data_IF_609788822454
#
_entry.id   IF_609788822454
#
_cell.length_a   1.000
_cell.length_b   1.000
_cell.length_c   1.000
_cell.angle_alpha   90.00
_cell.angle_beta   90.00
_cell.angle_gamma   90.00
#
_symmetry.space_group_name_H-M   'P 1'
#
loop_
_entity.id
_entity.type
_entity.pdbx_description
1 polymer ?
#
# COMPACT_ATOMS: atom_id res chain seq x y z
N UNK A 1 25.14 26.38 84.21
CA UNK A 1 23.53 26.71 83.82
C UNK A 1 23.05 25.75 82.94
N UNK A 2 22.49 25.19 83.46
CA UNK A 2 21.22 24.59 82.39
C UNK A 2 21.05 24.46 81.15
N UNK A 3 20.81 23.17 79.95
CA UNK A 3 19.73 22.41 80.65
C UNK A 3 19.89 20.96 79.01
N UNK A 4 20.02 19.93 79.46
CA UNK A 4 18.85 18.68 78.65
C UNK A 4 18.35 18.33 77.61
N UNK A 5 18.47 17.57 77.11
CA UNK A 5 17.71 16.50 76.32
C UNK A 5 17.96 16.16 75.06
N UNK A 6 18.83 15.25 73.99
CA UNK A 6 17.72 13.34 74.35
C UNK A 6 17.27 13.36 72.65
N UNK A 7 17.64 12.35 72.01
CA UNK A 7 16.62 11.42 71.50
C UNK A 7 16.88 12.16 69.62
N UNK A 8 17.80 11.39 69.14
CA UNK A 8 17.00 10.99 67.90
C UNK A 8 18.18 9.58 66.97
N UNK A 9 17.43 8.83 67.94
CA UNK A 9 17.63 7.41 67.50
C UNK A 9 16.00 7.07 66.38
N UNK A 10 15.96 6.58 64.93
CA UNK A 10 14.72 6.57 64.44
C UNK A 10 14.45 7.45 63.46
N UNK A 11 15.35 7.65 62.31
CA UNK A 11 14.64 8.30 61.36
C UNK A 11 15.44 7.78 60.15
N UNK A 12 15.74 6.08 60.05
CA UNK A 12 16.41 5.16 58.65
C UNK A 12 15.53 4.57 57.84
N UNK A 13 13.91 4.74 58.13
CA UNK A 13 13.10 4.45 57.67
C UNK A 13 12.20 4.93 56.68
N UNK A 14 12.64 6.13 55.86
CA UNK A 14 11.98 6.72 55.33
C UNK A 14 12.20 7.25 53.93
N UNK A 15 13.26 6.51 53.38
CA UNK A 15 13.92 6.95 51.96
C UNK A 15 13.66 5.95 51.10
N UNK A 16 12.29 5.00 51.46
CA UNK A 16 11.63 4.16 50.68
C UNK A 16 10.44 4.83 50.31
N UNK A 17 9.51 4.32 49.05
CA UNK A 17 8.78 5.01 48.65
C UNK A 17 7.80 6.46 48.88
N UNK A 18 8.46 7.26 47.63
CA UNK A 18 7.92 8.20 47.08
C UNK A 18 9.01 8.50 45.14
N UNK A 19 9.62 7.64 45.26
CA UNK A 19 10.47 7.59 43.70
C UNK A 19 8.95 6.63 42.64
N UNK A 20 8.32 5.85 43.16
CA UNK A 20 7.69 4.52 42.40
C UNK A 20 6.41 5.06 41.11
N UNK A 21 5.78 6.59 41.95
CA UNK A 21 4.61 6.96 40.76
C UNK A 21 4.34 7.58 39.92
N UNK A 22 5.87 8.22 39.94
CA UNK A 22 6.07 9.56 38.88
C UNK A 22 6.67 9.45 37.39
N UNK A 23 7.13 7.61 37.76
CA UNK A 23 8.29 6.92 36.31
C UNK A 23 7.23 6.30 35.33
N UNK A 24 6.10 6.33 35.37
CA UNK A 24 4.74 4.82 35.31
C UNK A 24 4.57 5.66 33.60
N UNK A 25 4.05 7.04 33.57
CA UNK A 25 3.47 7.68 33.04
C UNK A 25 4.29 7.78 31.34
N UNK A 26 5.79 8.28 32.14
CA UNK A 26 6.46 8.88 30.95
C UNK A 26 7.16 7.79 30.45
N UNK A 27 7.43 6.33 30.96
CA UNK A 27 7.92 5.35 30.41
C UNK A 27 6.71 4.79 29.11
N UNK A 28 5.14 4.64 29.12
CA UNK A 28 4.50 4.82 28.02
C UNK A 28 4.54 5.13 27.16
N UNK A 29 4.62 6.66 27.38
CA UNK A 29 4.52 7.69 25.88
C UNK A 29 6.41 6.88 25.35
N UNK A 30 7.24 6.96 26.03
CA UNK A 30 8.70 6.14 25.22
C UNK A 30 8.07 5.07 25.10
N UNK A 31 7.71 4.62 25.58
CA UNK A 31 7.12 2.77 24.82
C UNK A 31 6.69 3.11 23.42
N UNK A 32 5.63 3.59 23.11
CA UNK A 32 4.20 4.19 22.10
C UNK A 32 5.80 4.56 20.44
N UNK A 33 7.09 5.62 20.93
CA UNK A 33 7.98 6.14 20.22
C UNK A 33 9.19 4.69 20.06
N UNK A 34 9.29 4.22 21.24
CA UNK A 34 10.43 3.26 20.84
C UNK A 34 9.90 2.14 19.95
N UNK A 35 8.05 1.84 20.21
CA UNK A 35 7.31 0.91 19.06
C UNK A 35 7.60 1.23 17.63
N UNK A 36 7.90 2.07 17.10
CA UNK A 36 7.30 2.77 16.04
C UNK A 36 6.30 3.53 15.61
N UNK A 37 5.16 3.23 16.20
CA UNK A 37 4.20 4.22 16.07
C UNK A 37 3.72 5.02 15.77
N UNK A 38 2.83 5.22 14.71
CA UNK A 38 2.86 6.69 14.35
C UNK A 38 1.91 7.25 14.89
N UNK A 39 1.04 7.09 16.03
CA UNK A 39 0.48 7.38 17.19
C UNK A 39 0.07 7.36 18.85
N UNK A 40 0.64 8.18 19.30
CA UNK A 40 0.94 7.59 20.36
C UNK A 40 -0.36 7.07 21.30
N UNK A 41 -0.10 6.74 22.07
CA UNK A 41 -1.47 6.12 23.08
C UNK A 41 -0.95 6.13 23.97
N UNK A 42 -2.28 6.97 25.52
CA UNK A 42 -1.85 7.10 26.70
C UNK A 42 -2.34 5.66 27.57
N UNK A 43 -1.19 4.82 27.77
CA UNK A 43 -1.40 3.58 28.73
C UNK A 43 -1.91 4.20 29.73
N UNK A 44 -3.07 4.08 29.73
CA UNK A 44 -3.62 4.32 31.48
C UNK A 44 -4.88 3.27 31.88
N UNK A 45 -5.02 2.03 31.20
CA UNK A 45 -6.09 1.08 31.49
C UNK A 45 -5.89 -0.21 30.12
N UNK A 46 -6.55 -1.16 30.18
CA UNK A 46 -6.44 -2.66 29.91
C UNK A 46 -6.79 -2.29 28.19
N UNK A 47 -7.67 -1.65 28.18
CA UNK A 47 -8.36 -1.43 26.56
C UNK A 47 -7.50 -1.00 26.19
N UNK A 48 -6.63 0.60 26.29
CA UNK A 48 -5.81 1.07 25.74
C UNK A 48 -4.59 0.19 25.34
N UNK A 49 -3.98 -0.02 25.81
CA UNK A 49 -3.17 -1.16 26.02
C UNK A 49 -3.30 -2.71 24.83
N UNK A 50 -4.42 -2.90 24.48
CA UNK A 50 -4.82 -3.60 23.79
C UNK A 50 -4.66 -2.92 22.51
N UNK A 51 -5.39 -2.07 22.51
CA UNK A 51 -5.54 -0.51 21.05
C UNK A 51 -3.98 -0.73 20.53
N UNK A 52 -3.13 -0.43 21.57
CA UNK A 52 -1.49 -0.43 21.24
C UNK A 52 -1.03 -1.34 20.54
N UNK A 53 -0.95 -2.70 21.17
CA UNK A 53 -0.77 -3.77 20.51
C UNK A 53 -1.33 -4.23 19.42
N UNK A 54 -3.17 -4.13 19.25
CA UNK A 54 -3.38 -4.00 18.14
C UNK A 54 -2.24 -3.27 17.06
N UNK A 55 -2.37 -2.45 17.41
CA UNK A 55 -1.22 -1.23 16.30
C UNK A 55 -0.27 -1.86 16.13
N UNK A 56 0.75 -2.41 17.02
CA UNK A 56 1.93 -2.45 16.64
C UNK A 56 1.75 -4.15 15.72
N UNK A 57 1.20 -5.12 15.98
CA UNK A 57 0.99 -6.30 15.24
C UNK A 57 0.12 -5.60 14.22
N UNK A 58 -0.66 -5.04 13.96
CA UNK A 58 -1.61 -5.20 12.70
C UNK A 58 -1.67 -3.47 11.74
N UNK A 59 -0.96 -2.84 12.69
CA UNK A 59 -0.93 -1.29 11.90
C UNK A 59 -2.76 -0.19 12.58
N UNK A 60 -2.43 1.15 12.21
CA UNK A 60 -3.17 1.54 12.38
C UNK A 60 -3.99 1.81 10.26
N UNK A 61 -5.20 1.54 10.34
CA UNK A 61 -5.74 1.02 8.57
C UNK A 61 -6.25 2.85 8.55
N UNK A 62 -6.32 3.79 9.41
CA UNK A 62 -6.82 5.33 9.16
C UNK A 62 -7.94 5.57 8.31
N UNK A 63 -8.42 6.32 7.75
CA UNK A 63 -9.52 6.52 6.62
C UNK A 63 -8.89 6.05 5.20
N UNK A 64 -7.43 5.61 5.01
CA UNK A 64 -7.22 5.74 3.97
C UNK A 64 -7.40 3.57 3.10
N UNK A 65 -7.57 2.63 4.20
CA UNK A 65 -7.91 1.57 3.75
C UNK A 65 -9.25 1.29 3.53
N UNK A 66 -10.25 0.87 2.99
CA UNK A 66 -11.52 0.50 2.98
C UNK A 66 -11.62 -0.68 3.76
N UNK A 67 -12.53 -0.88 4.90
CA UNK A 67 -12.72 -2.10 5.78
C UNK A 67 -13.24 -3.35 4.97
N UNK A 68 -12.94 -3.84 3.55
CA UNK A 68 -12.78 -4.82 2.82
C UNK A 68 -12.38 -5.46 3.01
N UNK A 69 -11.00 -5.58 3.73
CA UNK A 69 -9.56 -6.24 3.81
C UNK A 69 -10.07 -7.76 4.72
N UNK A 70 -10.78 -8.70 4.71
CA UNK A 70 -10.58 -10.23 5.32
C UNK A 70 -9.69 -10.13 6.19
N UNK A 71 -9.50 -9.52 7.39
CA UNK A 71 -8.18 -9.41 8.17
C UNK A 71 -8.56 -11.30 9.18
N UNK A 72 -7.10 -11.00 9.23
CA UNK A 72 -6.79 -12.31 10.13
C UNK A 72 -6.14 -11.81 11.08
N UNK A 73 -6.93 -11.58 12.67
CA UNK A 73 -6.54 -10.79 13.74
C UNK A 73 -6.60 -11.79 14.36
N UNK A 74 -5.64 -12.28 15.31
CA UNK A 74 -5.47 -12.95 16.17
C UNK A 74 -5.42 -12.53 17.56
N UNK A 75 -7.08 -11.98 17.24
CA UNK A 75 -7.56 -11.03 19.21
C UNK A 75 -6.93 -11.57 20.60
N UNK A 76 -6.69 -13.44 20.24
CA UNK A 76 -6.81 -14.18 21.75
C UNK A 76 -5.13 -14.04 21.60
N UNK A 77 -4.42 -13.71 20.87
CA UNK A 77 -3.09 -14.08 21.50
C UNK A 77 -2.94 -12.53 21.74
N UNK A 78 -3.47 -11.33 21.21
CA UNK A 78 -3.13 -10.12 21.33
C UNK A 78 -3.51 -10.07 23.00
N UNK A 79 -5.10 -10.54 23.71
CA UNK A 79 -5.59 -10.84 25.13
C UNK A 79 -4.71 -11.07 25.87
N UNK A 80 -3.94 -12.03 25.19
CA UNK A 80 -3.08 -13.27 26.01
C UNK A 80 -1.57 -11.88 26.33
N UNK A 81 -0.87 -11.48 25.52
CA UNK A 81 0.10 -10.70 25.72
C UNK A 81 -0.62 -9.57 26.38
N UNK A 82 -1.46 -8.91 26.42
CA UNK A 82 -2.51 -7.57 27.58
C UNK A 82 -2.16 -8.56 28.93
N UNK A 83 -2.68 -9.48 29.04
CA UNK A 83 -2.65 -10.17 30.59
C UNK A 83 -1.13 -10.36 31.21
N UNK A 84 -0.31 -10.86 29.91
CA UNK A 84 0.92 -10.86 30.59
C UNK A 84 1.58 -9.70 30.89
N UNK A 85 2.15 -8.85 30.06
CA UNK A 85 1.67 -7.01 30.10
C UNK A 85 1.29 -6.92 32.02
N UNK A 86 0.39 -7.01 31.78
CA UNK A 86 -0.22 -6.35 33.36
C UNK A 86 0.37 -6.77 34.49
N UNK A 87 0.70 -8.06 34.73
CA UNK A 87 1.46 -9.29 35.50
C UNK A 87 2.49 -8.83 35.63
N UNK A 88 3.04 -8.68 34.76
CA UNK A 88 5.02 -8.21 34.74
C UNK A 88 4.78 -6.88 33.63
N UNK A 89 4.66 -5.77 34.16
CA UNK A 89 4.93 -4.69 33.71
C UNK A 89 6.31 -4.21 33.40
N UNK A 90 7.04 -5.00 34.01
CA UNK A 90 8.98 -4.99 33.42
C UNK A 90 8.88 -5.32 32.13
N UNK A 91 8.53 -6.44 31.78
CA UNK A 91 8.25 -7.00 30.56
C UNK A 91 8.01 -6.63 29.32
N UNK A 92 7.01 -5.43 29.48
CA UNK A 92 6.15 -5.15 28.55
C UNK A 92 6.98 -4.85 26.50
N UNK A 93 8.31 -4.68 27.03
CA UNK A 93 9.20 -4.81 25.46
C UNK A 93 9.05 -5.71 24.49
N UNK A 94 9.46 -6.94 25.81
CA UNK A 94 9.88 -8.24 25.33
C UNK A 94 8.26 -8.68 24.74
N UNK A 95 7.20 -8.50 25.51
CA UNK A 95 5.99 -8.74 24.88
C UNK A 95 5.49 -8.16 23.79
N UNK A 96 5.73 -6.79 23.59
CA UNK A 96 5.89 -6.53 22.29
C UNK A 96 6.08 -6.38 21.27
N UNK A 97 7.59 -6.93 21.51
CA UNK A 97 8.16 -7.32 20.43
C UNK A 97 7.88 -8.63 19.88
N UNK A 98 7.11 -9.18 20.15
CA UNK A 98 7.00 -11.12 20.17
C UNK A 98 5.52 -11.26 19.28
N UNK A 99 4.74 -9.94 18.93
CA UNK A 99 3.46 -9.68 18.62
C UNK A 99 3.68 -8.96 16.90
N UNK A 100 5.01 -8.21 16.80
CA UNK A 100 5.91 -7.39 15.53
C UNK A 100 5.38 -8.58 14.38
N UNK A 101 5.62 -7.56 13.16
CA UNK A 101 5.23 -8.48 11.64
C UNK A 101 6.43 -9.52 11.74
N UNK A 102 6.71 -10.63 11.63
CA UNK A 102 7.90 -11.53 11.50
C UNK A 102 8.62 -11.60 9.96
N UNK A 103 8.18 -10.38 9.26
CA UNK A 103 9.15 -10.24 7.47
C UNK A 103 10.21 -9.73 7.96
N UNK A 104 11.12 -10.27 7.03
CA UNK A 104 12.40 -9.71 7.34
C UNK A 104 12.36 -7.54 7.22
N UNK A 105 11.98 -7.32 5.92
CA UNK A 105 11.79 -5.86 5.86
C UNK A 105 11.27 -5.07 6.61
N UNK A 106 10.60 -5.38 7.70
CA UNK A 106 9.95 -5.20 8.67
C UNK A 106 11.10 -5.33 9.94
N UNK A 107 11.55 -6.12 10.12
CA UNK A 107 12.99 -6.40 11.39
C UNK A 107 13.68 -5.55 11.43
N UNK A 108 14.13 -5.57 9.62
CA UNK A 108 14.91 -4.41 9.38
C UNK A 108 15.12 -3.36 9.86
N UNK A 109 13.38 -2.48 9.16
CA UNK A 109 13.34 -0.96 9.79
C UNK A 109 13.36 -0.89 11.25
N UNK A 110 12.73 -2.54 12.09
CA UNK A 110 12.29 -2.34 13.47
C UNK A 110 13.87 -1.95 14.29
N UNK A 111 15.24 -2.65 13.44
CA UNK A 111 16.23 -2.74 14.16
C UNK A 111 16.71 -1.05 13.94
N UNK A 112 16.49 -0.44 13.11
CA UNK A 112 16.95 0.63 12.77
C UNK A 112 16.10 1.83 13.61
N UNK A 113 14.88 1.68 14.04
CA UNK A 113 14.63 2.40 14.88
C UNK A 113 15.04 2.05 16.05
N UNK A 114 15.54 0.98 16.99
CA UNK A 114 15.78 0.76 18.00
C UNK A 114 17.54 1.44 17.85
N UNK A 115 18.26 1.15 17.25
CA UNK A 115 19.45 2.35 16.96
C UNK A 115 19.50 3.47 17.61
N UNK A 116 18.33 3.98 16.36
CA UNK A 116 17.89 5.55 16.50
C UNK A 116 17.62 5.71 18.21
N UNK A 117 16.66 5.36 18.72
CA UNK A 117 16.69 5.63 20.08
C UNK A 117 17.33 5.35 20.83
N UNK A 118 18.36 4.46 21.00
CA UNK A 118 19.98 4.41 21.50
C UNK A 118 21.10 5.58 21.39
N UNK A 119 20.99 6.08 19.95
CA UNK A 119 21.95 7.12 19.91
C UNK A 119 21.30 8.49 20.06
N UNK A 120 20.43 9.22 20.54
CA UNK A 120 19.84 10.29 20.25
C UNK A 120 19.74 11.02 19.88
N UNK A 121 20.10 10.47 18.37
CA UNK A 121 20.29 11.53 17.14
C UNK A 121 19.20 11.13 16.17
N UNK A 122 18.45 11.80 16.21
CA UNK A 122 17.01 11.45 15.03
C UNK A 122 16.43 13.00 15.00
N UNK A 123 16.66 13.23 12.82
CA UNK A 123 16.00 13.70 12.73
C UNK A 123 14.24 13.36 12.25
N UNK A 124 13.69 14.71 13.08
CA UNK A 124 12.01 14.66 13.00
C UNK A 124 11.42 13.45 12.39
N UNK A 125 12.01 13.98 10.69
CA UNK A 125 11.64 13.40 9.94
C UNK A 125 12.28 12.20 8.87
N UNK A 126 13.43 11.71 9.53
CA UNK A 126 13.75 9.64 9.51
C UNK A 126 12.78 9.03 10.26
N UNK A 127 12.61 9.67 11.61
CA UNK A 127 11.50 8.89 12.53
C UNK A 127 10.27 8.51 11.50
N UNK A 128 9.48 9.56 11.19
CA UNK A 128 8.28 10.09 10.75
C UNK A 128 8.29 8.81 9.23
N UNK A 129 9.22 8.87 8.57
CA UNK A 129 9.22 8.30 7.50
C UNK A 129 9.53 6.43 7.64
N UNK A 130 10.27 6.45 8.94
CA UNK A 130 10.37 4.85 9.69
C UNK A 130 9.21 4.36 10.00
N UNK A 131 8.85 4.97 10.43
CA UNK A 131 7.67 4.75 11.38
C UNK A 131 5.98 4.58 10.57
N UNK A 132 5.88 5.54 9.40
CA UNK A 132 5.28 4.77 8.27
C UNK A 132 5.29 4.03 7.50
N UNK A 133 6.47 3.93 7.25
CA UNK A 133 7.27 2.32 6.25
C UNK A 133 6.34 1.07 7.63
N UNK A 134 6.68 0.83 8.55
CA UNK A 134 6.33 -0.09 10.15
C UNK A 134 4.73 -0.35 9.90
N UNK A 135 4.33 1.06 10.07
CA UNK A 135 2.64 0.78 9.64
C UNK A 135 2.35 0.28 8.62
N UNK A 136 2.88 0.40 7.20
CA UNK A 136 2.74 -0.05 6.21
C UNK A 136 2.74 -1.75 5.93
N UNK A 137 3.85 -1.85 6.88
CA UNK A 137 4.26 -3.37 7.19
C UNK A 137 3.34 -4.24 7.78
N UNK A 138 2.71 -3.59 8.76
CA UNK A 138 1.78 -4.14 9.98
C UNK A 138 0.46 -4.46 9.31
N UNK A 139 0.26 -3.18 8.25
CA UNK A 139 -1.41 -3.36 7.36
C UNK A 139 -0.90 -4.98 6.54
N UNK A 140 0.28 -4.83 6.07
CA UNK A 140 0.60 -6.19 5.40
C UNK A 140 0.23 -7.47 5.97
N UNK A 141 0.99 -7.51 7.48
CA UNK A 141 0.48 -8.74 8.42
C UNK A 141 -0.76 -8.77 8.60
N UNK A 142 -1.81 -7.68 8.35
CA UNK A 142 -3.53 -8.57 8.38
C UNK A 142 -3.47 -9.58 7.42
N UNK A 143 -2.84 -9.54 6.20
CA UNK A 143 -3.01 -10.70 5.28
C UNK A 143 -1.96 -11.90 5.79
N UNK A 144 -1.41 -12.24 6.68
CA UNK A 144 -0.37 -13.30 7.11
C UNK A 144 -0.95 -14.49 6.75
N UNK A 145 -0.49 -15.58 6.19
CA UNK A 145 -0.69 -16.74 6.11
C UNK A 145 -1.58 -16.96 4.51
N UNK A 146 -1.52 -15.71 3.66
CA UNK A 146 -1.97 -15.27 2.23
C UNK A 146 -1.23 -14.97 1.14
N UNK A 147 -1.04 -15.71 0.27
CA UNK A 147 -0.49 -15.07 -0.94
C UNK A 147 -1.31 -13.50 -1.29
N UNK A 148 -0.08 -12.35 -1.40
CA UNK A 148 -0.08 -11.31 -1.84
C UNK A 148 0.46 -10.24 -2.54
N UNK A 149 0.01 -9.82 -3.42
CA UNK A 149 0.39 -8.99 -4.11
C UNK A 149 0.60 -7.58 -3.45
N UNK A 150 1.75 -7.08 -3.35
CA UNK A 150 2.20 -5.83 -3.06
C UNK A 150 3.03 -5.13 -4.22
N UNK A 151 2.11 -3.98 -3.94
CA UNK A 151 2.27 -2.79 -5.15
C UNK A 151 2.98 -1.72 -3.90
N UNK A 152 4.10 -0.82 -3.94
CA UNK A 152 4.44 0.08 -3.10
C UNK A 152 5.21 1.17 -4.53
N UNK A 153 4.21 2.36 -4.13
CA UNK A 153 4.12 3.75 -5.05
C UNK A 153 5.17 4.09 -5.11
N UNK A 154 6.23 4.66 -3.95
CA UNK A 154 7.46 5.49 -4.14
C UNK A 154 8.44 4.87 -4.80
N UNK A 155 8.47 3.51 -4.56
CA UNK A 155 9.58 2.79 -5.27
C UNK A 155 9.25 1.95 -6.64
N UNK A 156 7.89 2.02 -7.42
CA UNK A 156 8.06 1.27 -8.17
C UNK A 156 8.13 0.24 -8.70
N UNK A 157 7.71 -0.54 -7.38
CA UNK A 157 8.12 -1.95 -7.20
C UNK A 157 6.51 -2.81 -6.94
N UNK A 158 6.53 -3.74 -7.67
CA UNK A 158 5.49 -4.87 -7.15
C UNK A 158 5.87 -6.36 -6.53
N UNK A 159 5.91 -6.77 -5.58
CA UNK A 159 6.25 -8.18 -4.89
C UNK A 159 4.99 -9.27 -4.56
N UNK A 160 5.33 -10.12 -4.94
CA UNK A 160 4.43 -11.53 -4.71
C UNK A 160 4.83 -12.03 -3.33
N UNK A 161 4.32 -11.73 -2.52
CA UNK A 161 4.56 -12.44 -1.35
C UNK A 161 4.14 -14.15 -1.25
N UNK A 162 4.52 -15.01 -0.48
CA UNK A 162 3.96 -16.14 -0.53
C UNK A 162 3.25 -15.75 1.68
N UNK A 163 2.55 -17.13 1.60
CA UNK A 163 1.61 -17.29 3.14
C UNK A 163 2.78 -17.44 4.00
N UNK A 164 3.92 -17.56 3.79
CA UNK A 164 5.33 -17.85 4.52
C UNK A 164 5.97 -16.49 5.09
N UNK A 165 6.02 -15.80 4.02
CA UNK A 165 6.34 -14.76 3.63
C UNK A 165 7.60 -13.73 3.02
N UNK A 166 7.76 -15.05 2.04
CA UNK A 166 8.94 -14.67 1.24
C UNK A 166 8.39 -14.28 -0.40
N UNK A 167 9.29 -13.29 -0.75
CA UNK A 167 9.15 -12.75 -2.29
C UNK A 167 9.41 -14.31 -2.78
N UNK A 168 8.04 -14.45 -3.87
CA UNK A 168 8.35 -15.33 -5.06
C UNK A 168 8.41 -14.41 -6.27
N UNK A 169 8.37 -13.32 -6.65
CA UNK A 169 8.41 -12.38 -7.57
C UNK A 169 8.34 -11.04 -6.94
N UNK A 170 9.69 -10.25 -7.56
CA UNK A 170 9.99 -8.59 -8.01
C UNK A 170 10.03 -8.35 -8.57
N UNK A 171 8.70 -7.39 -9.21
CA UNK A 171 9.19 -6.46 -10.46
C UNK A 171 8.83 -5.24 -10.35
N UNK A 172 9.48 -4.26 -11.62
CA UNK A 172 9.34 -2.90 -11.79
C UNK A 172 7.85 -2.81 -11.96
N UNK A 173 7.10 -1.70 -11.44
CA UNK A 173 5.64 -1.23 -12.28
C UNK A 173 6.05 0.21 -12.55
N UNK A 174 4.74 0.55 -13.59
CA UNK A 174 4.87 2.12 -13.74
C UNK A 174 3.73 2.48 -12.94
N UNK A 175 3.34 3.51 -11.86
CA UNK A 175 2.14 3.78 -11.46
C UNK A 175 2.04 5.36 -11.61
N UNK A 176 1.12 6.04 -11.36
CA UNK A 176 -0.09 7.49 -11.35
C UNK A 176 1.26 8.21 -11.29
N UNK A 177 0.80 9.31 -12.19
CA UNK A 177 1.73 10.76 -11.85
C UNK A 177 1.23 10.96 -10.72
N UNK A 178 1.95 12.27 -10.74
CA UNK A 178 1.18 13.10 -10.12
C UNK A 178 0.33 14.20 -9.73
N UNK A 179 -0.32 13.79 -10.90
CA UNK A 179 -1.60 14.65 -11.60
C UNK A 179 -2.56 13.65 -11.32
N UNK A 180 -2.10 12.86 -11.61
CA UNK A 180 -3.22 11.20 -11.92
C UNK A 180 -2.83 10.07 -10.95
N UNK A 181 -2.66 10.33 -9.54
CA UNK A 181 -2.01 9.42 -8.46
C UNK A 181 -2.55 8.27 -8.47
N UNK A 182 -1.62 7.05 -8.32
CA UNK A 182 -2.44 5.80 -8.20
C UNK A 182 -3.07 5.94 -6.50
N UNK A 183 -4.27 5.16 -6.41
CA UNK A 183 -4.85 5.78 -5.17
C UNK A 183 -4.31 4.28 -4.19
N UNK A 184 -3.92 4.50 -3.03
CA UNK A 184 -3.77 3.41 -1.54
C UNK A 184 -4.78 2.79 -1.72
N UNK A 185 -4.80 2.01 -1.31
CA UNK A 185 -6.05 0.83 -1.42
C UNK A 185 -5.78 -0.62 -1.21
N UNK A 186 -6.94 -1.46 -0.51
CA UNK A 186 -6.83 -3.08 -0.93
C UNK A 186 -7.88 -3.59 -1.53
N UNK A 187 -7.66 -4.42 -2.32
CA UNK A 187 -8.38 -5.10 -3.24
C UNK A 187 -8.20 -6.39 -3.26
N UNK A 188 -8.90 -7.54 -3.69
CA UNK A 188 -8.54 -8.88 -3.80
C UNK A 188 -8.42 -8.74 -5.88
N UNK A 189 -7.70 -9.88 -6.14
CA UNK A 189 -7.35 -9.86 -7.85
C UNK A 189 -8.58 -10.97 -7.63
N UNK A 190 -9.29 -11.33 -8.90
CA UNK A 190 -10.42 -12.56 -8.68
C UNK A 190 -9.90 -12.70 -10.63
N UNK A 191 -9.36 -12.06 -11.31
CA UNK A 191 -9.41 -12.93 -12.63
C UNK A 191 -8.14 -12.18 -13.37
N UNK A 192 -7.26 -12.47 -14.34
CA UNK A 192 -6.78 -12.53 -15.75
C UNK A 192 -7.24 -12.49 -16.67
N UNK A 193 -6.87 -11.33 -17.74
CA UNK A 193 -7.85 -11.23 -18.80
C UNK A 193 -6.79 -10.63 -19.89
N UNK A 194 -6.57 -12.01 -21.10
CA UNK A 194 -5.60 -12.12 -22.19
C UNK A 194 -6.65 -11.36 -23.83
N UNK A 195 -5.70 -10.57 -23.88
CA UNK A 195 -6.26 -9.60 -24.79
C UNK A 195 -7.21 -8.78 -24.52
N UNK A 196 -7.26 -7.59 -23.44
CA UNK A 196 -8.15 -7.02 -22.75
C UNK A 196 -8.69 -5.89 -23.93
N UNK A 197 -9.92 -5.76 -23.98
CA UNK A 197 -10.62 -4.58 -24.45
C UNK A 197 -9.90 -3.32 -23.19
N UNK A 198 -9.70 -2.04 -23.86
CA UNK A 198 -9.39 -0.93 -22.82
C UNK A 198 -10.90 -0.26 -23.19
N UNK A 199 -11.54 -0.32 -21.71
CA UNK A 199 -12.59 0.48 -21.60
C UNK A 199 -11.95 2.12 -20.82
N UNK A 200 -12.30 3.16 -21.62
CA UNK A 200 -11.77 4.12 -21.36
C UNK A 200 -12.07 4.65 -20.61
N UNK A 201 -11.62 5.40 -19.35
CA UNK A 201 -12.05 5.85 -18.12
C UNK A 201 -12.81 7.51 -19.16
N UNK A 202 -14.27 7.78 -18.35
CA UNK A 202 -14.68 8.49 -19.02
C UNK A 202 -13.72 9.99 -18.87
N UNK A 203 -13.21 10.31 -17.62
CA UNK A 203 -12.29 11.46 -17.45
C UNK A 203 -11.16 11.68 -19.02
N UNK A 204 -10.09 10.63 -19.17
CA UNK A 204 -9.65 10.51 -20.35
C UNK A 204 -10.13 10.66 -21.16
N UNK A 205 -11.22 9.74 -21.57
CA UNK A 205 -11.85 10.40 -23.23
C UNK A 205 -12.26 11.74 -23.00
N UNK A 206 -13.09 12.30 -22.54
CA UNK A 206 -13.50 13.73 -22.78
C UNK A 206 -12.07 14.48 -22.60
N UNK A 207 -11.15 14.59 -21.97
CA UNK A 207 -10.16 15.58 -21.59
C UNK A 207 -8.73 15.47 -22.32
N UNK A 208 -8.43 14.15 -23.11
CA UNK A 208 -7.31 13.79 -23.84
C UNK A 208 -8.38 13.25 -25.56
N UNK A 209 -8.77 12.25 -25.61
CA UNK A 209 -9.27 12.04 -26.57
C UNK A 209 -10.87 12.96 -27.38
N UNK A 210 -11.36 13.34 -26.66
CA UNK A 210 -12.36 14.00 -27.76
C UNK A 210 -12.09 15.29 -28.51
N UNK A 211 -10.96 16.22 -27.50
CA UNK A 211 -10.58 17.24 -28.08
C UNK A 211 -9.87 16.54 -29.55
N UNK A 212 -9.14 15.60 -29.57
CA UNK A 212 -8.45 15.07 -30.80
C UNK A 212 -9.41 14.77 -31.94
N UNK A 213 -10.48 13.46 -31.06
CA UNK A 213 -11.86 13.11 -32.30
C UNK A 213 -12.13 14.40 -32.99
N UNK A 214 -12.80 15.49 -32.27
CA UNK A 214 -13.46 16.63 -32.83
C UNK A 214 -12.90 17.40 -34.19
N UNK A 215 -11.26 17.35 -34.44
CA UNK A 215 -10.55 17.31 -34.91
C UNK A 215 -10.52 16.69 -36.54
N UNK A 216 -10.32 15.60 -35.84
CA UNK A 216 -10.64 14.41 -37.23
C UNK A 216 -11.05 13.03 -36.51
N UNK A 217 -12.31 12.81 -36.36
CA UNK A 217 -13.56 11.80 -36.02
C UNK A 217 -13.22 10.71 -36.78
N UNK A 218 -13.11 10.55 -37.25
CA UNK A 218 -12.63 8.86 -38.34
C UNK A 218 -11.42 8.77 -38.52
N UNK A 219 -10.43 9.50 -38.88
CA UNK A 219 -9.20 8.78 -38.98
C UNK A 219 -8.64 8.86 -37.26
N UNK A 220 -8.62 9.61 -36.57
CA UNK A 220 -8.11 9.74 -34.50
C UNK A 220 -9.06 8.47 -34.48
N UNK A 221 -9.91 8.07 -34.32
CA UNK A 221 -10.62 6.89 -34.31
C UNK A 221 -10.30 5.28 -34.96
N UNK A 222 -9.81 5.45 -36.10
CA UNK A 222 -9.25 4.68 -36.67
C UNK A 222 -8.30 4.27 -36.31
N UNK A 223 -6.94 5.10 -36.52
CA UNK A 223 -5.69 5.30 -35.86
C UNK A 223 -5.43 4.71 -34.64
N UNK A 224 -6.24 5.39 -33.59
CA UNK A 224 -6.10 4.42 -32.17
C UNK A 224 -7.07 3.75 -31.83
N UNK A 225 -7.72 2.72 -32.74
CA UNK A 225 -8.50 1.67 -33.09
C UNK A 225 -9.75 1.78 -31.72
N UNK A 226 -10.19 2.59 -31.47
CA UNK A 226 -11.46 2.97 -30.74
C UNK A 226 -12.55 2.90 -31.66
N UNK A 227 -13.22 2.12 -30.78
CA UNK A 227 -14.96 1.86 -30.95
C UNK A 227 -15.82 2.79 -29.93
N UNK A 228 -16.98 3.54 -30.85
CA UNK A 228 -17.67 4.35 -29.88
C UNK A 228 -19.00 3.90 -29.55
N UNK A 229 -19.01 3.66 -28.34
CA UNK A 229 -20.33 2.83 -27.77
C UNK A 229 -21.41 3.18 -27.14
N UNK A 230 -22.70 3.19 -27.21
CA UNK A 230 -23.87 4.46 -27.02
C UNK A 230 -23.94 3.74 -25.66
N UNK A 231 -24.86 4.65 -25.04
CA UNK A 231 -25.71 4.45 -24.05
C UNK A 231 -25.63 2.71 -23.79
N UNK A 232 -26.75 2.21 -25.04
CA UNK A 232 -27.66 1.19 -24.95
C UNK A 232 -26.31 -0.01 -25.51
N UNK A 233 -25.14 0.11 -25.31
CA UNK A 233 -24.06 -0.76 -25.81
C UNK A 233 -23.66 -1.23 -27.28
N UNK A 234 -24.04 -0.37 -28.40
CA UNK A 234 -24.00 -0.51 -29.57
C UNK A 234 -23.14 0.36 -29.81
N UNK A 235 -22.21 -0.28 -30.90
CA UNK A 235 -21.39 0.59 -31.67
C UNK A 235 -21.96 1.22 -32.63
N UNK A 236 -21.39 2.45 -32.64
CA UNK A 236 -21.53 3.67 -33.09
C UNK A 236 -20.62 4.47 -34.16
N UNK A 237 -20.93 4.22 -35.09
CA UNK A 237 -19.90 5.06 -36.45
C UNK A 237 -20.30 6.28 -36.04
N UNK A 238 -18.59 6.66 -36.60
CA UNK A 238 -18.07 8.38 -36.22
C UNK A 238 -19.14 9.69 -36.93
N UNK A 239 -19.31 9.26 -38.41
CA UNK A 239 -20.16 9.44 -39.29
C UNK A 239 -21.56 10.19 -38.89
N UNK A 240 -22.04 9.28 -38.19
CA UNK A 240 -23.55 9.98 -36.93
C UNK A 240 -23.53 10.44 -36.23
N UNK A 241 -22.15 10.97 -35.45
CA UNK A 241 -22.32 11.39 -34.20
C UNK A 241 -21.85 13.17 -34.67
N UNK A 242 -22.82 14.10 -34.14
CA UNK A 242 -22.61 15.55 -34.25
C UNK A 242 -21.28 15.81 -33.04
N UNK A 243 -20.54 15.47 -33.46
CA UNK A 243 -18.72 15.68 -33.00
C UNK A 243 -18.19 17.22 -32.47
N UNK A 244 -18.98 18.07 -33.03
CA UNK A 244 -18.84 19.70 -32.49
C UNK A 244 -19.62 19.99 -31.62
N UNK A 245 -20.93 19.53 -31.68
CA UNK A 245 -21.72 19.77 -30.34
C UNK A 245 -21.72 18.57 -28.78
N UNK A 246 -20.39 18.38 -29.49
CA UNK A 246 -20.13 17.18 -27.81
C UNK A 246 -18.96 18.51 -26.61
N UNK A 247 -19.11 18.22 -26.03
CA UNK A 247 -18.03 18.26 -24.62
C UNK A 247 -17.98 17.54 -23.67
N UNK A 248 -17.26 18.13 -22.59
CA UNK A 248 -17.17 17.04 -21.41
C UNK A 248 -18.12 17.20 -20.58
N UNK A 249 -18.93 18.16 -20.83
CA UNK A 249 -20.24 18.24 -19.53
C UNK A 249 -20.91 16.89 -20.26
N UNK A 250 -21.42 17.01 -21.97
CA UNK A 250 -22.41 16.62 -22.52
C UNK A 250 -21.91 15.18 -23.21
N UNK A 251 -21.21 14.59 -23.44
CA UNK A 251 -20.42 13.37 -23.68
C UNK A 251 -21.30 12.01 -23.29
N UNK A 252 -21.96 11.37 -23.69
CA UNK A 252 -23.02 10.51 -23.49
C UNK A 252 -22.25 9.06 -24.21
N UNK A 253 -20.92 8.96 -24.88
CA UNK A 253 -20.85 7.59 -25.63
C UNK A 253 -19.30 7.31 -24.25
N UNK A 254 -19.65 5.75 -24.26
CA UNK A 254 -17.64 4.96 -24.08
C UNK A 254 -17.33 4.74 -25.29
N UNK A 255 -15.80 5.00 -25.39
CA UNK A 255 -14.75 5.15 -25.84
C UNK A 255 -14.04 3.73 -25.31
N UNK A 256 -14.49 2.42 -26.19
CA UNK A 256 -13.54 0.98 -25.83
C UNK A 256 -12.54 0.77 -27.40
N UNK A 257 -10.94 0.89 -26.30
CA UNK A 257 -9.82 0.07 -27.58
C UNK A 257 -9.98 -0.70 -27.84
N UNK A 258 -10.20 -1.22 -28.70
CA UNK A 258 -10.04 -2.91 -29.39
C UNK A 258 -8.82 -3.37 -29.11
N UNK A 259 -8.93 -5.13 -28.34
CA UNK A 259 -8.16 -5.83 -28.45
C UNK A 259 -7.39 -5.50 -29.57
N UNK A 260 -5.69 -5.82 -29.15
CA UNK A 260 -4.60 -5.74 -30.12
C UNK A 260 -3.35 -5.38 -29.78
N UNK A 261 -2.56 -5.57 -30.43
CA UNK A 261 -0.86 -5.45 -30.19
C UNK A 261 -0.41 -4.20 -29.89
N UNK A 262 -1.31 -3.09 -30.14
CA UNK A 262 -1.45 -1.62 -29.81
C UNK A 262 -2.30 -1.20 -28.85
N UNK A 263 -2.76 -1.96 -27.95
CA UNK A 263 -3.60 -1.46 -26.89
C UNK A 263 -2.83 -1.24 -25.64
N UNK A 264 -3.72 -0.50 -25.70
CA UNK A 264 -2.64 0.73 -23.93
C UNK A 264 -2.57 -0.12 -22.88
N UNK A 265 -3.36 -1.46 -22.65
CA UNK A 265 -3.18 -2.48 -21.29
C UNK A 265 -2.54 -3.73 -21.75
N UNK A 266 -1.97 -3.83 -23.12
CA UNK A 266 -1.28 -4.42 -23.53
C UNK A 266 -1.43 -5.57 -23.99
N UNK A 267 -1.51 -6.75 -23.72
CA UNK A 267 -1.93 -8.37 -23.79
C UNK A 267 -2.38 -8.69 -22.75
N UNK A 268 -2.28 -8.53 -21.61
CA UNK A 268 -2.67 -9.24 -20.20
C UNK A 268 -3.19 -7.77 -19.06
N UNK A 269 -3.89 -7.99 -18.67
CA UNK A 269 -5.12 -7.11 -17.63
C UNK A 269 -5.35 -8.44 -16.47
N UNK A 270 -5.32 -7.52 -15.33
CA UNK A 270 -5.79 -8.14 -13.92
C UNK A 270 -6.40 -7.33 -13.20
N UNK A 271 -7.88 -7.48 -13.25
CA UNK A 271 -9.41 -7.27 -12.18
C UNK A 271 -9.06 -7.10 -11.20
N UNK A 272 -9.06 -6.33 -10.37
CA UNK A 272 -9.51 -6.49 -8.80
C UNK A 272 -11.02 -5.87 -8.96
N UNK A 273 -11.41 -6.28 -7.39
CA UNK A 273 -12.79 -6.29 -7.30
C UNK A 273 -12.91 -4.99 -6.34
N UNK A 274 -11.85 -4.05 -6.86
CA UNK A 274 -11.79 -2.55 -5.53
C UNK A 274 -13.08 -1.05 -6.58
N UNK A 275 -13.21 -0.13 -5.59
CA UNK A 275 -14.38 0.58 -5.63
C UNK A 275 -13.56 1.79 -6.90
N UNK A 276 -12.24 1.59 -7.22
CA UNK A 276 -11.53 2.02 -8.02
C UNK A 276 -11.41 1.94 -9.56
N UNK A 277 -11.77 2.34 -10.37
CA UNK A 277 -11.54 2.12 -11.98
C UNK A 277 -9.94 1.57 -12.01
N UNK A 278 -9.08 0.97 -11.00
CA UNK A 278 -7.89 0.82 -11.30
C UNK A 278 -7.45 -0.39 -11.17
N UNK A 279 -6.59 -0.63 -11.97
CA UNK A 279 -6.22 -2.35 -12.71
C UNK A 279 -4.42 -2.23 -12.83
N UNK A 280 -4.16 -3.70 -12.60
CA UNK A 280 -2.70 -4.26 -12.98
C UNK A 280 -2.88 -4.95 -14.47
N UNK A 281 -1.92 -4.18 -14.80
CA UNK A 281 -1.82 -4.86 -16.47
C UNK A 281 -0.54 -4.84 -17.14
N UNK A 282 -0.51 -4.74 -18.74
CA UNK A 282 0.49 -4.89 -19.19
C UNK A 282 0.91 -3.60 -19.97
N UNK A 283 1.72 -3.59 -21.21
CA UNK A 283 1.63 -2.35 -22.02
C UNK A 283 2.49 -2.37 -23.11
N UNK A 284 1.96 -1.47 -24.06
CA UNK A 284 2.64 -1.70 -25.42
C UNK A 284 3.81 -0.64 -25.08
N UNK A 285 4.49 -0.10 -24.49
CA UNK A 285 5.41 0.45 -24.09
C UNK A 285 6.25 0.20 -23.05
N UNK A 286 6.87 -0.99 -23.13
CA UNK A 286 7.40 -1.52 -22.40
C UNK A 286 8.64 -0.94 -22.25
N UNK A 287 9.59 -0.37 -23.26
CA UNK A 287 10.49 0.31 -22.81
C UNK A 287 10.83 1.38 -21.85
N UNK A 288 9.41 2.01 -20.98
CA UNK A 288 9.56 2.67 -19.92
C UNK A 288 9.94 2.00 -18.71
N UNK A 289 10.19 0.39 -18.64
CA UNK A 289 10.34 -0.18 -17.38
C UNK A 289 11.81 0.17 -17.27
N UNK A 290 12.51 0.82 -18.17
CA UNK A 290 14.33 0.73 -18.39
C UNK A 290 14.39 2.36 -17.44
N UNK A 291 13.51 3.41 -17.43
CA UNK A 291 13.61 4.88 -17.05
C UNK A 291 13.58 4.49 -15.31
N UNK A 292 14.38 5.10 -14.79
CA UNK A 292 14.31 5.82 -13.17
C UNK A 292 12.85 6.11 -12.74
N UNK A 293 12.47 7.21 -13.59
CA UNK A 293 11.16 7.71 -13.32
C UNK A 293 10.32 7.11 -13.76
N UNK A 294 9.12 6.09 -13.22
CA UNK A 294 8.11 5.40 -13.59
C UNK A 294 6.63 5.29 -12.96
N UNK A 295 6.44 7.10 -12.94
CA UNK A 295 4.95 7.80 -12.30
C UNK A 295 4.68 8.26 -13.38
N UNK A 296 3.99 7.57 -14.83
CA UNK A 296 3.41 8.06 -15.96
C UNK A 296 2.48 7.79 -16.49
N UNK A 297 1.36 6.98 -15.82
CA UNK A 297 0.11 6.65 -16.00
C UNK A 297 -0.68 7.42 -15.54
N UNK A 298 -2.38 7.26 -15.24
CA UNK A 298 -3.27 7.49 -15.09
C UNK A 298 -4.19 7.07 -14.17
N UNK A 299 -2.90 6.44 -13.12
CA UNK A 299 -3.60 5.69 -11.57
C UNK A 299 -3.51 4.25 -11.80
N UNK A 300 -3.47 3.61 -13.01
CA UNK A 300 -3.11 2.28 -13.37
C UNK A 300 -2.34 1.45 -13.12
N UNK A 301 -1.93 0.72 -12.49
CA UNK A 301 -0.16 0.13 -12.82
C UNK A 301 -0.22 -0.94 -13.91
N UNK A 302 0.90 -0.56 -14.73
CA UNK A 302 1.55 -1.28 -15.29
C UNK A 302 2.78 -2.24 -14.88
N UNK A 303 2.28 -3.42 -15.36
CA UNK A 303 3.30 -4.69 -14.73
C UNK A 303 4.71 -5.20 -15.75
N UNK A 304 5.96 -4.69 -15.09
CA UNK A 304 7.20 -5.63 -16.62
C UNK A 304 7.05 -7.10 -16.62
N UNK A 305 6.56 -7.52 -16.10
CA UNK A 305 6.74 -9.33 -15.74
C UNK A 305 5.33 -9.98 -15.30
N UNK A 306 4.51 -9.58 -16.76
CA UNK A 306 2.62 -9.78 -16.27
C UNK A 306 2.73 -11.18 -16.47
N UNK A 307 3.35 -11.70 -17.40
CA UNK A 307 3.41 -13.54 -17.42
C UNK A 307 3.71 -14.08 -16.14
N UNK A 308 4.90 -13.64 -15.98
CA UNK A 308 5.15 -14.37 -14.46
C UNK A 308 4.38 -14.25 -13.38
N UNK A 309 3.84 -12.95 -13.17
CA UNK A 309 2.53 -12.83 -12.71
C UNK A 309 1.28 -13.29 -12.62
N UNK A 310 0.74 -13.70 -13.73
CA UNK A 310 0.06 -14.63 -14.42
C UNK A 310 0.13 -15.71 -13.97
N UNK A 311 1.22 -16.69 -14.68
CA UNK A 311 1.64 -18.06 -14.29
C UNK A 311 1.20 -18.52 -12.83
N UNK A 312 2.24 -17.25 -12.42
CA UNK A 312 2.19 -17.64 -10.49
C UNK A 312 0.40 -17.43 -9.96
N UNK A 313 0.26 -16.74 -10.05
CA UNK A 313 -1.36 -16.18 -9.25
C UNK A 313 -2.12 -17.49 -9.70
N UNK A 314 -1.98 -18.41 -11.41
CA UNK A 314 -2.60 -19.45 -11.50
C UNK A 314 -2.36 -20.65 -11.00
N UNK A 315 -0.94 -20.96 -10.12
CA UNK A 315 -0.37 -21.73 -9.72
C UNK A 315 0.16 -22.27 -10.62
N UNK A 316 0.25 -22.37 -11.85
CA UNK A 316 1.08 -23.29 -13.53
C UNK A 316 1.82 -22.50 -13.86
N UNK A 317 2.82 -23.32 -15.22
CA UNK A 317 2.90 -22.66 -16.32
C UNK A 317 1.41 -22.72 -17.04
N UNK A 318 1.36 -21.35 -17.40
CA UNK A 318 -0.34 -21.20 -17.98
C UNK A 318 0.42 -20.73 -19.62
N UNK A 319 0.78 -19.47 -19.37
CA UNK A 319 1.29 -18.29 -20.25
C UNK A 319 3.01 -19.17 -20.52
N UNK A 320 3.08 -18.70 -22.52
CA UNK A 320 4.85 -18.88 -22.35
C UNK A 320 5.33 -17.65 -21.98
N UNK A 321 6.68 -17.46 -21.67
CA UNK A 321 7.68 -16.13 -21.70
C UNK A 321 7.54 -15.38 -23.02
N UNK A 322 7.33 -15.89 -23.70
CA UNK A 322 7.33 -15.31 -25.36
C UNK A 322 5.71 -14.61 -25.36
N UNK A 323 4.71 -14.95 -24.06
CA UNK A 323 2.85 -14.27 -24.98
C UNK A 323 3.15 -13.13 -25.12
N UNK A 324 3.75 -12.64 -24.51
CA UNK A 324 3.83 -10.62 -24.51
C UNK A 324 4.73 -10.37 -25.43
N UNK A 325 5.49 -10.87 -26.50
CA UNK A 325 6.36 -10.47 -27.63
C UNK A 325 5.65 -10.94 -28.33
N UNK A 326 5.25 -12.26 -28.80
CA UNK A 326 4.16 -12.60 -29.82
C UNK A 326 3.13 -11.66 -30.42
N UNK A 327 2.62 -10.80 -29.25
CA UNK A 327 1.50 -9.45 -29.10
C UNK A 327 0.73 -9.79 -30.61
N UNK A 328 0.02 -11.13 -30.56
CA UNK A 328 -0.95 -10.81 -31.54
C UNK A 328 -1.84 -10.04 -32.00
N UNK A 329 -2.52 -9.31 -32.83
CA UNK A 329 -3.27 -8.43 -32.91
C UNK A 329 -4.50 -9.08 -33.17
N UNK A 330 -5.66 -8.84 -32.82
CA UNK A 330 -7.05 -8.93 -32.95
C UNK A 330 -6.89 -10.60 -32.85
N UNK A 331 -6.64 -10.78 -31.54
CA UNK A 331 -6.98 -12.00 -30.32
C UNK A 331 -8.65 -11.72 -29.64
N UNK A 332 -9.53 -12.71 -29.53
CA UNK A 332 -10.86 -12.22 -28.79
C UNK A 332 -10.04 -12.18 -27.53
N UNK A 333 -10.58 -11.23 -26.70
CA UNK A 333 -10.28 -11.23 -25.39
C UNK A 333 -11.16 -12.13 -24.58
N UNK A 334 -10.27 -12.90 -23.64
CA UNK A 334 -10.76 -14.09 -22.58
C UNK A 334 -10.35 -13.50 -21.31
N UNK A 335 -11.24 -14.04 -20.94
CA UNK A 335 -11.62 -13.83 -18.74
C UNK A 335 -11.04 -15.28 -18.24
N UNK A 336 -10.28 -15.20 -17.31
CA UNK A 336 -9.75 -16.53 -16.47
C UNK A 336 -9.77 -16.38 -15.11
N UNK A 337 -10.99 -16.84 -14.16
CA UNK A 337 -10.95 -16.19 -13.08
C UNK A 337 -9.70 -16.81 -12.22
N UNK A 338 -9.38 -16.50 -11.24
CA UNK A 338 -8.27 -16.95 -10.25
C UNK A 338 -9.21 -17.95 -9.68
N UNK A 339 -8.29 -19.35 -9.76
CA UNK A 339 -8.25 -20.75 -8.17
C UNK A 339 -8.46 -20.05 -6.98
N UNK A 340 -7.91 -18.99 -6.67
CA UNK A 340 -8.45 -18.30 -5.25
C UNK A 340 -8.46 -16.85 -5.41
N UNK A 341 -9.00 -15.68 -4.83
CA UNK A 341 -8.84 -14.81 -5.03
C UNK A 341 -7.18 -14.29 -4.14
N UNK A 342 -6.58 -13.12 -4.72
CA UNK A 342 -5.23 -12.80 -4.42
C UNK A 342 -5.82 -11.94 -3.40
N UNK A 343 -5.01 -11.15 -2.67
CA UNK A 343 -5.18 -9.59 -1.70
C UNK A 343 -4.30 -8.80 -2.27
N UNK A 344 -4.36 -7.73 -2.80
CA UNK A 344 -3.45 -6.86 -3.44
C UNK A 344 -3.41 -5.51 -2.62
N UNK A 345 -2.34 -5.43 -2.15
CA UNK A 345 -1.88 -3.99 -1.33
C UNK A 345 -1.14 -3.27 -2.14
N UNK A 346 -1.90 -1.86 -2.28
CA UNK A 346 -1.13 -1.10 -2.69
C UNK A 346 -0.83 0.30 -2.02
N UNK A 347 0.12 0.29 -1.21
CA UNK A 347 1.18 1.15 -0.44
C UNK A 347 1.61 2.70 -0.73
N UNK A 348 1.99 3.40 -0.17
CA UNK A 348 3.21 3.98 -0.06
C UNK A 348 4.53 4.53 1.23
N UNK A 349 4.94 3.58 0.83
CA UNK A 349 5.99 3.14 2.20
C UNK A 349 7.30 4.05 1.51
N UNK A 350 7.54 5.54 2.06
CA UNK A 350 9.24 6.11 1.31
C UNK A 350 9.87 5.43 1.84
N UNK A 351 10.05 4.69 2.29
CA UNK A 351 11.50 3.60 3.14
C UNK A 351 11.23 2.11 2.85
N UNK A 352 12.50 1.96 2.44
CA UNK A 352 12.41 0.30 2.68
C UNK A 352 13.77 -0.16 2.90
N UNK A 353 13.29 -1.09 3.90
CA UNK A 353 14.82 -2.16 4.04
C UNK A 353 15.00 -3.12 2.61
N UNK A 354 16.43 -2.79 1.97
CA UNK A 354 16.89 -3.83 1.23
C UNK A 354 18.05 -3.69 0.87
N UNK A 355 19.13 -4.97 2.02
CA UNK A 355 20.08 -4.84 2.25
C UNK A 355 21.01 -3.68 2.82
N UNK A 356 20.42 -3.06 3.56
CA UNK A 356 19.93 -1.30 4.00
C UNK A 356 19.03 -0.66 3.84
N UNK A 357 18.74 0.52 4.04
CA UNK A 357 17.59 1.57 4.20
C UNK A 357 17.88 2.11 2.92
N UNK A 358 16.92 2.12 1.98
CA UNK A 358 16.36 2.52 0.46
C UNK A 358 15.16 4.06 1.06
N UNK A 359 15.61 5.21 1.05
CA UNK A 359 14.54 5.88 0.82
C UNK A 359 13.90 6.80 -0.45
N UNK A 360 12.84 6.68 -0.43
CA UNK A 360 12.20 7.00 -1.57
C UNK A 360 11.87 8.90 -2.09
N UNK A 361 11.85 9.27 -2.48
CA UNK A 361 11.03 10.65 -2.84
C UNK A 361 9.84 10.53 -2.69
N UNK A 362 9.04 11.88 -1.75
CA UNK A 362 7.66 11.94 -2.05
C UNK A 362 7.25 12.33 -3.16
N UNK A 363 6.69 11.69 -4.52
CA UNK A 363 6.29 11.80 -5.44
C UNK A 363 4.62 12.77 -5.11
N UNK A 364 3.58 11.91 -4.38
CA UNK A 364 2.63 12.81 -4.39
C UNK A 364 2.23 13.51 -3.35
N UNK A 365 3.28 14.40 -2.47
CA UNK A 365 3.42 15.02 -1.56
C UNK A 365 2.57 14.67 -0.54
N UNK A 366 2.23 13.29 -0.04
CA UNK A 366 1.36 12.31 0.59
C UNK A 366 1.92 12.88 2.35
N UNK A 367 3.07 13.20 2.26
CA UNK A 367 3.62 13.80 3.74
C UNK A 367 3.72 14.81 4.24
N UNK A 368 3.78 16.16 3.39
CA UNK A 368 4.11 17.44 3.17
C UNK A 368 3.40 18.56 3.84
N UNK A 369 2.30 17.71 4.21
CA UNK A 369 1.25 18.40 5.23
C UNK A 369 0.79 18.51 5.97
N UNK A 370 1.80 17.60 7.05
CA UNK A 370 1.42 16.76 8.44
C UNK A 370 2.58 17.18 9.04
N UNK A 371 2.13 18.74 9.89
CA UNK A 371 3.40 19.00 11.07
C UNK A 371 2.81 17.88 12.49
N UNK A 372 3.97 16.85 12.19
CA UNK A 372 3.97 16.16 13.94
C UNK A 372 4.78 16.72 15.04
N UNK A 373 3.80 17.64 15.70
CA UNK A 373 4.18 18.28 16.76
C UNK A 373 4.42 17.74 17.76
N UNK A 374 5.53 16.68 17.80
CA UNK A 374 5.35 16.44 19.80
C UNK A 374 6.13 17.44 20.42
N UNK A 375 4.96 18.20 21.58
CA UNK A 375 5.63 18.32 22.45
C UNK A 375 6.00 18.30 22.98
N UNK A 376 7.33 18.98 23.56
CA UNK A 376 8.93 18.00 24.21
C UNK A 376 8.27 17.85 25.73
#
# INVERSE_FOLDING_TARGET
MRSISLILALLLTAWINQSLIAQTHLSWNSASLMAGMDTPGKLSDSAELSRVLYTIAYGSTGKKFPKQVLEKIDSAHIARMVGLIIKDTAQWQLHARAIEPLAEPYQDLRRTVDSISLAGSDSLLQWTTISHALNEYRIVNRLAGQMTVLVNIPSATLRVIDPAGHVLLKCKVIVGSPHTPTPIFVANLTRVITYPYWNIPRSIAVKEFLPKIKKDPSGYLNAMKLQVISPQGNIVGPEIIDWKRLSAKNFPYRLRQSTGCDNALGVIKFDLDSPYDVYLHDTDHRELFSKKYRFLSHGCIRVAEPVKLANLLMGKEWLSDAFTDERYCNLPSKSYPLPNAVPVVITYAMVEAEAGLVYYQDIYKAFANRPVTFNR
#
